data_IF_928085864864
#
_entry.id   IF_928085864864
#
_cell.length_a   1.000
_cell.length_b   1.000
_cell.length_c   1.000
_cell.angle_alpha   90.00
_cell.angle_beta   90.00
_cell.angle_gamma   90.00
#
_symmetry.space_group_name_H-M   'P 1'
#
loop_
_entity.id
_entity.type
_entity.pdbx_description
1 polymer ?
#
# COMPACT_ATOMS: atom_id res chain seq x y z
N UNK A 1 -16.70 -4.82 -7.99
CA UNK A 1 -15.68 -4.44 -7.83
C UNK A 1 -15.32 -5.04 -6.17
N UNK A 2 -14.52 -5.00 -5.77
CA UNK A 2 -13.66 -5.36 -4.15
C UNK A 2 -12.60 -4.58 -4.12
N UNK A 3 -12.93 -3.45 -2.79
CA UNK A 3 -11.90 -2.81 -2.37
C UNK A 3 -11.54 -2.96 -1.14
N UNK A 4 -10.39 -2.57 -0.01
CA UNK A 4 -10.04 -2.30 0.95
C UNK A 4 -8.84 -1.11 1.02
N UNK A 5 -8.90 -0.42 2.36
CA UNK A 5 -8.25 0.35 2.45
C UNK A 5 -7.52 -0.05 3.66
N UNK A 6 -6.09 -0.32 3.73
CA UNK A 6 -5.35 -0.50 5.12
C UNK A 6 -4.47 0.91 5.11
N UNK A 7 -4.80 0.88 6.58
CA UNK A 7 -3.61 2.21 7.20
C UNK A 7 -2.34 1.78 7.53
N UNK A 8 -1.54 2.27 7.16
CA UNK A 8 0.05 1.68 7.32
C UNK A 8 0.77 2.98 8.24
N UNK A 9 1.17 2.41 9.67
CA UNK A 9 1.80 3.61 9.93
C UNK A 9 3.83 3.03 10.43
N UNK A 10 4.24 3.69 10.42
CA UNK A 10 5.91 3.54 10.76
C UNK A 10 6.52 3.22 9.68
N UNK A 11 6.17 3.31 8.12
CA UNK A 11 6.69 2.81 6.76
C UNK A 11 6.19 4.39 6.22
N UNK A 12 7.37 4.76 5.28
CA UNK A 12 7.28 5.65 4.47
C UNK A 12 6.77 5.85 3.13
N UNK A 13 6.60 6.40 2.52
CA UNK A 13 5.85 6.65 1.05
C UNK A 13 7.16 5.44 0.00
N UNK A 14 7.99 5.73 0.05
CA UNK A 14 9.32 5.79 -0.70
C UNK A 14 9.31 3.73 -0.34
N UNK A 15 9.35 3.75 1.06
CA UNK A 15 8.85 2.18 0.82
C UNK A 15 8.14 1.49 0.88
N UNK A 16 7.14 2.08 0.87
CA UNK A 16 5.58 1.27 0.62
C UNK A 16 5.44 1.40 -1.49
N UNK A 17 6.28 1.97 -2.02
CA UNK A 17 6.42 2.33 -3.34
C UNK A 17 6.74 0.82 -3.61
N UNK A 18 8.11 0.63 -2.79
CA UNK A 18 9.15 -0.52 -3.15
C UNK A 18 8.38 -1.77 -3.00
N UNK A 19 7.49 -1.84 -1.93
CA UNK A 19 6.79 -2.98 -1.72
C UNK A 19 5.65 -3.22 -2.58
N UNK A 20 5.04 -2.41 -2.93
CA UNK A 20 4.19 -2.72 -4.22
C UNK A 20 4.24 -2.77 -5.65
N UNK A 21 5.80 -2.49 -6.32
CA UNK A 21 6.80 -3.04 -6.72
C UNK A 21 7.03 -4.17 -6.92
N UNK A 22 7.48 -4.84 -6.04
CA UNK A 22 8.14 -6.08 -5.45
C UNK A 22 6.67 -7.13 -5.31
N UNK A 23 5.62 -6.96 -5.62
CA UNK A 23 4.46 -8.10 -5.27
C UNK A 23 3.69 -7.66 -6.83
N UNK A 24 4.51 -7.09 -7.72
CA UNK A 24 4.54 -7.43 -8.87
C UNK A 24 3.53 -5.71 -9.88
N UNK A 25 3.58 -4.91 -8.78
CA UNK A 25 2.58 -3.42 -9.40
C UNK A 25 3.74 -2.34 -10.29
N UNK A 26 3.35 -1.69 -11.16
CA UNK A 26 4.16 -0.78 -11.91
C UNK A 26 3.09 0.41 -11.63
N UNK A 27 4.24 1.82 -11.51
CA UNK A 27 3.18 2.91 -11.16
C UNK A 27 2.25 3.46 -13.11
N UNK A 28 1.44 3.68 -12.70
CA UNK A 28 0.41 4.90 -13.59
C UNK A 28 0.52 5.82 -13.70
N UNK A 29 1.03 5.88 -15.17
CA UNK A 29 1.35 7.64 -15.42
C UNK A 29 2.28 8.49 -14.69
N UNK A 30 2.38 9.93 -14.91
CA UNK A 30 3.11 10.28 -14.35
C UNK A 30 3.26 10.12 -12.21
N UNK A 31 1.77 9.95 -12.05
CA UNK A 31 1.33 10.27 -10.47
C UNK A 31 1.49 8.65 -9.58
N UNK A 32 2.53 9.02 -9.19
CA UNK A 32 3.38 7.75 -8.41
C UNK A 32 2.06 7.58 -7.23
N UNK A 33 0.83 7.54 -7.22
CA UNK A 33 0.19 7.32 -6.26
C UNK A 33 -0.81 6.07 -6.48
N UNK A 34 -0.69 6.22 -8.20
CA UNK A 34 -1.32 4.85 -8.55
C UNK A 34 -0.90 3.45 -9.17
N UNK A 35 -1.04 2.59 -8.72
CA UNK A 35 -0.02 1.70 -9.04
C UNK A 35 -1.02 0.22 -9.74
N UNK A 36 -0.22 -0.27 -10.97
CA UNK A 36 -1.42 -1.52 -11.22
C UNK A 36 -0.46 -2.51 -11.38
N UNK A 37 -1.37 -3.68 -10.78
CA UNK A 37 -0.65 -5.04 -10.90
C UNK A 37 -1.86 -6.04 -11.96
N UNK A 38 -1.65 -7.25 -11.53
CA UNK A 38 -2.26 -8.00 -13.05
C UNK A 38 -3.77 -8.45 -12.01
N UNK A 39 -4.90 -7.89 -12.52
CA UNK A 39 -6.22 -7.63 -12.05
C UNK A 39 -6.12 -7.06 -10.91
N UNK A 40 -5.85 -5.66 -10.68
CA UNK A 40 -5.70 -5.22 -8.80
C UNK A 40 -5.05 -4.04 -9.32
N UNK A 41 -5.21 -3.01 -8.32
CA UNK A 41 -4.52 -1.80 -8.37
C UNK A 41 -4.66 -1.42 -6.77
N UNK A 42 -3.30 -0.41 -6.53
CA UNK A 42 -3.37 0.40 -5.32
C UNK A 42 -2.95 1.53 -5.58
N UNK A 43 -3.37 2.09 -4.86
CA UNK A 43 -3.29 3.71 -4.69
C UNK A 43 -3.25 4.08 -3.25
N UNK A 44 -2.02 5.09 -3.15
CA UNK A 44 -1.86 5.36 -1.84
C UNK A 44 -2.67 7.02 -2.01
N UNK A 45 -3.51 7.01 -0.80
CA UNK A 45 -4.76 7.77 -1.14
C UNK A 45 -4.54 9.18 -0.35
N UNK A 46 -4.11 8.87 0.99
CA UNK A 46 -3.36 9.87 2.17
C UNK A 46 -2.37 9.76 2.78
N UNK A 47 -1.27 10.37 2.76
CA UNK A 47 -0.54 10.50 3.42
C UNK A 47 -0.39 11.45 4.37
N UNK A 48 -0.23 10.96 5.66
CA UNK A 48 -0.20 11.72 6.97
C UNK A 48 1.04 11.48 8.12
N UNK A 49 1.27 12.49 9.11
CA UNK A 49 2.02 12.08 9.94
C UNK A 49 1.79 12.40 11.07
N UNK A 50 1.73 11.36 12.42
CA UNK A 50 1.19 11.94 13.99
C UNK A 50 2.56 11.65 14.73
N UNK A 51 2.25 12.58 15.42
CA UNK A 51 2.94 12.67 16.25
C UNK A 51 2.58 11.91 17.68
N UNK A 52 3.64 11.16 17.74
CA UNK A 52 4.17 10.14 18.77
C UNK A 52 5.47 10.14 19.85
N UNK A 53 5.19 10.33 20.66
CA UNK A 53 6.71 10.26 21.81
C UNK A 53 7.75 11.50 21.12
N UNK A 54 6.98 12.90 20.98
CA UNK A 54 7.92 13.34 20.42
C UNK A 54 9.01 13.14 19.05
N UNK A 55 7.87 12.73 17.86
CA UNK A 55 8.40 12.17 16.54
C UNK A 55 7.41 11.74 15.58
N UNK A 56 7.62 12.14 14.71
CA UNK A 56 6.48 12.40 13.64
C UNK A 56 6.79 11.19 12.72
N UNK A 57 5.35 10.23 12.79
CA UNK A 57 5.43 8.58 12.70
C UNK A 57 4.78 8.79 11.04
N UNK A 58 4.85 8.79 9.83
CA UNK A 58 3.80 8.47 8.79
C UNK A 58 3.22 7.97 8.92
N UNK A 59 1.94 7.90 8.34
CA UNK A 59 0.84 7.22 8.44
C UNK A 59 -0.07 7.16 7.15
N UNK A 60 0.06 6.05 6.20
CA UNK A 60 -0.20 6.43 4.71
C UNK A 60 -1.73 4.98 4.94
N UNK A 61 -2.96 5.80 4.14
CA UNK A 61 -3.87 4.97 3.75
C UNK A 61 -4.07 4.64 2.59
N UNK A 62 -3.66 3.12 1.71
CA UNK A 62 -3.45 2.47 0.36
C UNK A 62 -4.82 2.17 0.58
N UNK A 63 -4.93 2.00 -0.94
CA UNK A 63 -6.77 1.60 -1.38
C UNK A 63 -6.31 0.45 -2.51
N UNK A 64 -6.45 -0.67 -2.01
CA UNK A 64 -6.52 -2.14 -2.75
C UNK A 64 -7.87 -2.40 -3.68
N UNK A 65 -7.73 -2.57 -4.62
CA UNK A 65 -8.80 -2.60 -5.85
C UNK A 65 -8.87 -3.88 -6.72
N UNK A 66 -10.34 -5.04 -7.12
CA UNK A 66 -9.90 -5.79 -8.20
C UNK A 66 -11.17 -6.21 -8.61
N UNK A 67 -11.62 -6.95 -9.56
CA UNK A 67 -12.55 -7.08 -9.92
C UNK A 67 -12.97 -8.88 -9.48
N UNK A 68 -12.12 -8.86 -8.98
CA UNK A 68 -12.02 -10.53 -7.96
C UNK A 68 -11.87 -10.86 -6.78
N UNK A 69 -12.35 -11.00 -5.72
CA UNK A 69 -11.90 -11.09 -4.23
C UNK A 69 -10.89 -11.82 -4.06
N UNK A 70 -10.81 -12.82 -4.91
CA UNK A 70 -9.28 -13.92 -4.53
C UNK A 70 -8.23 -13.16 -4.91
N UNK A 71 -8.17 -12.58 -5.49
CA UNK A 71 -7.08 -11.99 -6.40
C UNK A 71 -6.59 -10.66 -5.09
N UNK A 72 -7.70 -9.92 -4.55
CA UNK A 72 -8.05 -8.91 -3.74
C UNK A 72 -6.89 -9.21 -2.40
N UNK A 73 -7.90 -10.85 -2.03
CA UNK A 73 -7.02 -11.03 -0.93
C UNK A 73 -5.63 -11.54 -0.74
N UNK A 74 -5.39 -11.80 -1.96
CA UNK A 74 -4.03 -12.70 -2.04
C UNK A 74 -2.99 -11.20 -2.27
N UNK A 75 -3.04 -10.38 -2.66
CA UNK A 75 -2.92 -9.35 -2.92
C UNK A 75 -2.12 -8.36 -1.50
N UNK A 76 -3.45 -8.52 -0.63
CA UNK A 76 -3.39 -7.43 0.44
C UNK A 76 -2.41 -8.70 1.76
N UNK A 77 -2.68 -10.07 1.37
CA UNK A 77 -2.09 -10.86 1.88
C UNK A 77 -0.44 -10.51 2.14
N UNK A 78 0.41 -10.42 0.57
CA UNK A 78 1.61 -10.55 0.12
C UNK A 78 2.20 -8.98 1.00
N UNK A 79 1.21 -8.34 0.21
CA UNK A 79 1.69 -6.94 0.85
C UNK A 79 2.10 -6.68 2.36
N UNK A 80 0.78 -7.11 3.36
CA UNK A 80 1.17 -7.29 4.73
C UNK A 80 2.17 -7.92 5.24
N UNK A 81 2.55 -9.36 4.59
CA UNK A 81 3.93 -9.91 5.01
C UNK A 81 4.88 -8.87 4.02
N UNK A 82 4.92 -8.16 3.66
CA UNK A 82 5.98 -7.38 3.64
C UNK A 82 6.30 -6.43 4.60
N UNK A 83 4.89 -5.60 5.09
CA UNK A 83 4.83 -4.77 5.93
C UNK A 83 5.30 -5.16 7.54
N UNK A 84 4.63 -6.44 7.51
CA UNK A 84 4.83 -7.29 8.89
C UNK A 84 6.60 -7.12 9.00
N UNK A 85 7.36 -7.58 8.19
CA UNK A 85 8.86 -7.78 8.27
C UNK A 85 9.30 -6.79 8.72
N UNK A 86 8.86 -4.93 7.63
CA UNK A 86 9.42 -4.08 8.03
C UNK A 86 8.37 -3.35 9.22
N UNK A 87 7.99 -3.97 10.20
CA UNK A 87 7.46 -3.66 11.49
C UNK A 87 7.95 -4.23 12.49
N UNK A 88 8.62 -5.40 11.81
CA UNK A 88 9.31 -6.25 13.15
C UNK A 88 10.80 -5.45 13.34
#
# INVERSE_FOLDING_TARGET
>A
MYSKTLEIRGINEGEIISYLTDIGASPVAEDNTLFQGKNWTGRIDEVSFIRMFQSDIPQISLLFESTEEQTLNKVIEKFRRKTFRAGG
#
